data_IF_406076791498
#
_entry.id   IF_406076791498
#
_cell.length_a   1.000
_cell.length_b   1.000
_cell.length_c   1.000
_cell.angle_alpha   90.00
_cell.angle_beta   90.00
_cell.angle_gamma   90.00
#
_symmetry.space_group_name_H-M   'P 1'
#
loop_
_entity.id
_entity.type
_entity.pdbx_description
1 polymer ?
#
# COMPACT_ATOMS: atom_id res chain seq x y z
N UNK A 1 0.02 -32.28 -1.56
CA UNK A 1 -0.82 -31.26 -1.67
C UNK A 1 -0.95 -30.59 -2.41
N UNK A 2 -1.74 -30.42 -3.67
CA UNK A 2 -2.32 -29.51 -4.99
C UNK A 2 -2.31 -28.24 -4.39
N UNK A 3 -1.07 -27.14 -4.11
CA UNK A 3 -1.61 -25.97 -3.66
C UNK A 3 -2.65 -25.31 -4.22
N UNK A 4 -3.20 -24.38 -4.18
CA UNK A 4 -4.00 -23.34 -5.43
C UNK A 4 -2.77 -22.70 -5.57
N UNK A 5 -2.92 -21.66 -6.82
CA UNK A 5 -2.18 -21.08 -7.30
C UNK A 5 -3.12 -19.78 -7.47
N UNK A 6 -2.49 -18.45 -7.46
CA UNK A 6 -2.99 -17.22 -7.51
C UNK A 6 -2.14 -16.52 -9.17
N UNK A 7 -2.51 -16.47 -10.26
CA UNK A 7 -1.85 -15.58 -11.26
C UNK A 7 -2.89 -14.08 -11.43
N UNK A 8 -2.38 -12.95 -11.47
CA UNK A 8 -2.95 -11.88 -11.53
C UNK A 8 -1.44 -10.84 -12.38
N UNK A 9 -2.02 -9.77 -12.96
CA UNK A 9 -1.54 -9.12 -13.72
C UNK A 9 -0.38 -8.46 -12.86
N UNK A 10 1.02 -8.68 -13.47
CA UNK A 10 2.27 -7.21 -12.91
C UNK A 10 2.44 -6.00 -13.04
N UNK A 11 1.97 -5.71 -12.19
CA UNK A 11 2.19 -4.17 -12.17
C UNK A 11 3.42 -3.71 -11.78
N UNK A 12 3.93 -2.84 -12.99
CA UNK A 12 5.30 -2.27 -12.79
C UNK A 12 5.38 -0.63 -12.38
N UNK A 13 6.45 -0.43 -11.05
CA UNK A 13 6.44 1.01 -10.62
C UNK A 13 7.01 0.94 -9.37
N UNK A 14 7.26 1.76 -8.61
CA UNK A 14 7.66 1.76 -7.56
C UNK A 14 6.73 1.07 -6.35
N UNK A 15 7.32 0.80 -4.80
CA UNK A 15 6.61 -0.06 -4.30
C UNK A 15 6.65 0.74 -2.96
N UNK A 16 5.07 0.98 -2.78
CA UNK A 16 5.21 1.84 -1.19
C UNK A 16 4.24 0.63 -0.34
N UNK A 17 4.72 0.95 0.94
CA UNK A 17 3.78 0.44 2.38
C UNK A 17 2.97 1.54 2.92
N UNK A 18 1.65 1.76 2.93
CA UNK A 18 0.90 2.74 3.69
C UNK A 18 0.75 1.86 4.91
N UNK A 19 1.19 2.51 6.28
CA UNK A 19 0.83 1.89 7.63
C UNK A 19 -0.62 2.78 8.23
N UNK A 20 -1.34 2.89 8.64
CA UNK A 20 -2.57 3.84 8.63
C UNK A 20 -3.20 3.37 10.06
N UNK A 21 -3.67 4.53 11.34
CA UNK A 21 -4.40 3.61 12.11
C UNK A 21 -5.95 4.55 11.75
N UNK A 22 -7.20 3.73 11.66
CA UNK A 22 -8.54 3.79 11.73
C UNK A 22 -9.23 4.19 12.94
N UNK A 23 -9.53 5.09 13.34
CA UNK A 23 -10.28 5.53 14.77
C UNK A 23 -11.74 5.89 14.29
N UNK A 24 -12.79 5.15 14.89
CA UNK A 24 -14.35 5.73 14.25
C UNK A 24 -15.22 5.33 12.77
N UNK A 25 -14.18 4.34 11.85
CA UNK A 25 -14.18 4.18 10.74
C UNK A 25 -12.90 5.22 10.17
N UNK A 26 -12.62 6.59 10.47
CA UNK A 26 -11.55 7.40 9.75
C UNK A 26 -10.14 7.05 9.30
N UNK A 27 -9.61 6.99 8.47
CA UNK A 27 -8.20 6.57 8.22
C UNK A 27 -7.50 7.30 7.96
N UNK A 28 -6.35 7.27 8.93
CA UNK A 28 -5.28 8.36 9.09
C UNK A 28 -4.02 7.68 8.70
N UNK A 29 -3.21 7.86 7.48
CA UNK A 29 -2.26 7.39 7.15
C UNK A 29 -0.85 8.21 7.96
N UNK A 30 -0.55 7.22 8.56
CA UNK A 30 0.68 7.35 9.76
C UNK A 30 2.11 7.23 8.88
N UNK A 31 2.51 6.66 8.11
CA UNK A 31 3.64 5.87 7.17
C UNK A 31 3.97 5.59 6.10
N UNK A 32 4.55 6.26 5.55
CA UNK A 32 4.41 6.00 3.79
C UNK A 32 5.96 5.66 3.69
N UNK A 33 6.14 4.67 3.56
CA UNK A 33 7.75 3.46 3.65
C UNK A 33 8.16 3.25 1.75
N UNK A 34 8.76 3.74 1.39
CA UNK A 34 8.95 3.61 0.00
C UNK A 34 10.31 2.28 -0.33
N UNK A 35 9.42 1.01 -0.14
CA UNK A 35 10.20 0.23 -0.58
C UNK A 35 11.59 0.04 -1.56
N UNK A 36 12.96 -0.70 -0.95
CA UNK A 36 13.81 -0.95 -1.77
C UNK A 36 13.67 -2.53 -2.30
N UNK A 37 13.68 -2.81 -3.20
CA UNK A 37 13.58 -4.20 -3.87
C UNK A 37 14.19 -5.29 -4.26
N UNK A 38 15.02 -6.12 -3.87
CA UNK A 38 15.75 -7.03 -4.69
C UNK A 38 15.29 -6.90 -6.23
N UNK A 39 16.40 -8.33 -6.74
CA UNK A 39 16.25 -8.67 -8.16
C UNK A 39 14.84 -9.38 -8.17
N UNK A 40 14.28 -9.39 -9.15
CA UNK A 40 13.02 -9.90 -10.26
C UNK A 40 13.84 -11.27 -10.13
N UNK A 41 12.59 -12.24 -9.48
CA UNK A 41 11.19 -12.17 -9.46
C UNK A 41 11.01 -12.51 -8.14
N UNK A 42 12.05 -12.38 -7.41
CA UNK A 42 11.42 -12.75 -5.81
C UNK A 42 11.45 -11.03 -5.18
N UNK A 43 11.18 -10.16 -5.37
CA UNK A 43 10.60 -8.72 -5.18
C UNK A 43 10.69 -9.05 -2.90
N UNK A 44 12.28 -9.57 -3.25
CA UNK A 44 12.64 -9.53 -1.48
C UNK A 44 12.62 -7.70 -0.94
N UNK A 45 11.70 -7.54 -0.08
CA UNK A 45 12.33 -5.83 0.33
C UNK A 45 13.45 -6.28 1.01
N UNK A 46 14.56 -5.37 0.77
CA UNK A 46 16.19 -5.08 1.52
C UNK A 46 16.18 -3.83 2.21
N UNK A 47 14.97 -3.13 2.53
CA UNK A 47 14.64 -2.07 3.13
C UNK A 47 13.50 -0.88 2.70
N UNK A 48 13.78 0.53 3.28
CA UNK A 48 12.67 1.08 2.63
C UNK A 48 12.81 2.67 3.31
N UNK A 49 12.86 3.80 2.97
CA UNK A 49 12.89 4.93 3.23
C UNK A 49 11.86 5.62 3.56
N UNK A 50 11.82 6.47 4.69
CA UNK A 50 10.28 7.61 5.18
C UNK A 50 10.65 8.86 5.14
N UNK A 51 10.02 9.49 4.99
CA UNK A 51 9.90 11.02 5.09
C UNK A 51 8.76 11.53 5.33
N UNK A 52 8.66 12.09 6.35
CA UNK A 52 7.84 12.70 7.16
C UNK A 52 7.07 13.92 6.62
N UNK A 53 7.48 14.45 5.27
CA UNK A 53 6.70 15.43 4.37
C UNK A 53 6.68 14.72 3.13
N UNK A 54 6.69 13.48 3.20
CA UNK A 54 6.08 13.15 1.99
C UNK A 54 4.78 13.57 1.30
N UNK A 55 4.90 14.18 -0.14
CA UNK A 55 4.26 14.29 -0.83
C UNK A 55 3.22 12.86 -0.81
N UNK A 56 3.32 11.78 -0.74
CA UNK A 56 2.17 11.22 -0.85
C UNK A 56 1.26 11.47 0.05
N UNK A 57 1.66 11.96 1.01
CA UNK A 57 0.34 11.94 1.95
C UNK A 57 -0.93 13.33 1.94
N UNK A 58 -0.27 14.13 0.13
CA UNK A 58 -1.42 14.79 -0.28
C UNK A 58 -2.25 14.35 -1.29
N UNK A 59 -1.30 12.93 -1.50
CA UNK A 59 -2.15 12.19 -3.26
C UNK A 59 -3.51 11.88 -3.13
N UNK A 60 -4.42 12.88 -3.82
CA UNK A 60 -6.04 12.34 -3.29
C UNK A 60 -6.44 10.97 -4.02
N UNK A 61 -5.80 10.07 -4.74
CA UNK A 61 -6.26 9.04 -5.29
C UNK A 61 -5.49 8.23 -4.31
N UNK A 62 -4.74 7.85 -3.85
CA UNK A 62 -4.29 7.12 -2.95
C UNK A 62 -4.86 7.06 -1.92
N UNK A 63 -4.75 8.29 -1.13
CA UNK A 63 -6.38 8.66 0.15
C UNK A 63 -7.38 7.65 0.12
N UNK A 64 -7.65 8.53 -1.22
CA UNK A 64 -9.23 8.03 -1.86
C UNK A 64 -9.28 6.29 -1.44
N UNK A 65 -8.31 5.57 -2.03
CA UNK A 65 -8.36 4.08 -2.34
C UNK A 65 -7.98 3.92 -1.15
N UNK A 66 -7.60 4.05 -0.34
CA UNK A 66 -6.59 3.70 1.21
C UNK A 66 -8.13 3.60 2.05
N UNK A 67 -9.00 4.71 2.01
CA UNK A 67 -10.42 4.92 2.60
C UNK A 67 -11.29 4.30 2.14
N UNK A 68 -11.48 4.00 0.84
CA UNK A 68 -12.59 2.79 0.08
C UNK A 68 -11.72 1.52 0.54
N UNK A 69 -10.73 0.94 0.32
CA UNK A 69 -10.53 -0.06 0.59
C UNK A 69 -10.93 -0.51 2.30
N UNK A 70 -10.35 0.28 3.00
CA UNK A 70 -11.15 0.04 4.68
C UNK A 70 -12.59 -0.07 5.03
N UNK A 71 -13.19 1.20 4.43
CA UNK A 71 -14.64 0.83 4.62
C UNK A 71 -15.05 -0.11 3.63
N UNK A 72 -14.79 -0.90 2.81
CA UNK A 72 -15.09 -2.29 1.65
C UNK A 72 -15.13 -3.52 3.50
N UNK A 73 -13.83 -3.06 3.27
CA UNK A 73 -13.36 -4.67 4.36
C UNK A 73 -14.34 -4.12 5.89
N UNK A 74 -15.01 -2.93 6.30
CA UNK A 74 -16.33 -2.85 7.40
C UNK A 74 -14.67 -2.38 8.62
N UNK A 75 -13.81 -2.11 8.45
CA UNK A 75 -12.92 -1.58 9.70
C UNK A 75 -13.12 -0.44 10.30
N UNK A 76 -13.26 -0.39 11.29
CA UNK A 76 -13.92 0.86 12.32
C UNK A 76 -12.55 1.63 13.47
N UNK A 77 -11.82 0.12 13.69
CA UNK A 77 -10.55 0.55 14.91
C UNK A 77 -9.47 0.03 14.32
N UNK A 78 -8.45 0.39 14.47
CA UNK A 78 -6.87 -0.60 14.96
C UNK A 78 -6.14 0.19 14.25
N UNK A 79 -5.30 -0.70 13.36
CA UNK A 79 -3.60 -0.14 12.69
C UNK A 79 -3.47 -1.51 11.11
N UNK A 80 -3.44 -0.51 10.26
CA UNK A 80 -3.20 -1.39 9.25
C UNK A 80 -2.13 -1.01 8.57
N UNK A 81 -1.25 -2.35 8.04
CA UNK A 81 -0.55 -2.30 6.85
C UNK A 81 -1.23 -2.47 5.23
N UNK A 82 -0.91 -1.52 4.37
CA UNK A 82 -1.32 -1.94 3.07
C UNK A 82 -0.46 -1.85 1.73
N UNK A 83 0.04 -2.50 1.07
CA UNK A 83 1.37 -2.09 -0.38
C UNK A 83 0.41 -1.64 -1.34
N UNK A 84 1.16 -1.32 -1.96
CA UNK A 84 0.68 -0.68 -3.40
C UNK A 84 1.97 -0.17 -3.75
N UNK A 85 1.42 -0.22 -5.47
CA UNK A 85 2.57 -0.23 -6.80
C UNK A 85 1.95 1.21 -7.24
N UNK A 86 2.95 2.18 -7.10
CA UNK A 86 2.58 3.45 -7.99
C UNK A 86 2.77 3.25 -9.47
N UNK A 87 1.33 2.80 -10.30
CA UNK A 87 1.54 2.56 -11.43
C UNK A 87 1.83 3.82 -12.58
N UNK A 88 1.75 3.74 -13.91
CA UNK A 88 1.84 5.01 -15.04
C UNK A 88 0.05 5.09 -15.03
N UNK A 89 -0.43 4.19 -14.19
CA UNK A 89 -2.11 4.13 -13.78
C UNK A 89 -2.76 5.11 -12.98
N UNK A 90 -2.14 5.48 -12.07
CA UNK A 90 -2.31 6.09 -10.70
C UNK A 90 -1.99 4.78 -9.57
N UNK A 91 -1.95 4.90 -8.56
CA UNK A 91 -1.52 3.95 -7.57
C UNK A 91 -2.09 2.08 -7.61
N UNK A 92 -1.76 1.11 -7.41
CA UNK A 92 -2.82 -0.09 -6.80
C UNK A 92 -2.56 -0.95 -6.00
N UNK A 93 -3.67 -1.16 -5.27
CA UNK A 93 -3.61 -1.71 -3.77
C UNK A 93 -2.77 -3.59 -4.77
N UNK A 94 -1.96 -3.81 -4.03
CA UNK A 94 -1.34 -5.28 -3.93
C UNK A 94 -1.96 -5.87 -2.83
#
# INVERSE_FOLDING_TARGET
YPANVLVEEYLTGPEISVDAVIHDGEVTPTVIAHKRLGLEPYFEETGHDVDARDPLFEDEELLRQLRDIHRALGLTHGATHSEFKLTPRGPRLV
#
